data_IF_641506072814
#
_entry.id   IF_641506072814
#
_cell.length_a   1.000
_cell.length_b   1.000
_cell.length_c   1.000
_cell.angle_alpha   90.00
_cell.angle_beta   90.00
_cell.angle_gamma   90.00
#
_symmetry.space_group_name_H-M   'P 1'
#
loop_
_entity.id
_entity.type
_entity.pdbx_description
1 polymer ?
#
# COMPACT_ATOMS: atom_id res chain seq x y z
N UNK A 1 12.18 3.80 3.95
CA UNK A 1 11.12 2.43 4.59
C UNK A 1 10.03 2.80 5.10
N UNK A 2 8.83 2.00 5.22
CA UNK A 2 7.79 2.11 6.41
C UNK A 2 6.73 3.17 5.97
N UNK A 3 6.77 3.69 4.83
CA UNK A 3 6.01 4.54 4.32
C UNK A 3 6.06 6.42 5.01
N UNK A 4 7.14 6.50 4.36
CA UNK A 4 7.53 7.93 4.70
C UNK A 4 7.81 8.79 3.47
N UNK A 5 7.66 10.58 3.65
CA UNK A 5 8.31 11.16 2.82
C UNK A 5 8.93 12.82 3.36
N UNK A 6 9.75 13.25 2.76
CA UNK A 6 9.74 14.71 3.43
C UNK A 6 9.38 15.29 3.69
N UNK A 7 9.49 16.15 4.83
CA UNK A 7 8.33 17.25 5.79
C UNK A 7 8.22 18.57 4.28
N UNK A 8 8.90 18.98 3.45
CA UNK A 8 8.49 19.82 2.30
C UNK A 8 7.37 19.12 1.45
N UNK A 9 7.34 17.77 1.38
CA UNK A 9 5.88 17.70 1.42
C UNK A 9 4.84 17.53 1.97
N UNK A 10 4.53 17.81 3.38
CA UNK A 10 3.90 18.07 4.21
C UNK A 10 2.63 19.23 3.52
N UNK A 11 3.26 20.64 3.25
CA UNK A 11 1.72 21.33 2.31
C UNK A 11 1.16 21.10 1.07
N UNK A 12 2.06 19.83 0.71
CA UNK A 12 1.32 19.42 -0.52
C UNK A 12 0.33 18.45 -0.35
N UNK A 13 0.58 17.40 0.92
CA UNK A 13 -0.52 16.46 1.61
C UNK A 13 -1.38 17.30 1.84
N UNK A 14 -1.74 18.31 2.86
CA UNK A 14 -2.47 19.08 3.42
C UNK A 14 -3.69 19.65 1.97
N UNK A 15 -2.85 20.11 1.21
CA UNK A 15 -3.54 20.68 0.03
C UNK A 15 -4.64 19.92 -0.74
N UNK A 16 -3.89 18.25 -0.67
CA UNK A 16 -4.47 17.44 -1.96
C UNK A 16 -5.60 16.81 -0.58
N UNK A 17 -5.30 16.47 0.65
CA UNK A 17 -6.38 16.30 1.21
C UNK A 17 -7.58 17.45 0.82
N UNK A 18 -7.72 18.57 1.33
CA UNK A 18 -8.76 19.78 0.96
C UNK A 18 -9.33 19.65 0.06
N UNK A 19 -8.58 19.43 -1.39
CA UNK A 19 -8.98 19.39 -2.51
C UNK A 19 -9.58 18.17 -2.67
N UNK A 20 -9.87 17.09 -1.92
CA UNK A 20 -10.61 15.40 -1.79
C UNK A 20 -9.89 15.12 -2.46
N UNK A 21 -8.20 14.80 -2.73
CA UNK A 21 -7.52 14.06 -3.51
C UNK A 21 -7.36 12.32 -2.78
N UNK A 22 -7.69 11.52 -3.71
CA UNK A 22 -7.47 10.18 -2.67
C UNK A 22 -5.71 10.13 -2.22
N UNK A 23 -5.42 10.05 -1.22
CA UNK A 23 -4.30 9.54 -1.15
C UNK A 23 -3.28 8.18 -0.74
N UNK A 24 -2.77 7.47 -0.95
CA UNK A 24 -2.13 6.21 -0.43
C UNK A 24 -0.63 6.22 -0.12
N UNK A 25 -0.71 5.50 0.72
CA UNK A 25 1.21 5.33 0.93
C UNK A 25 1.63 3.43 0.82
N UNK A 26 2.41 3.87 -0.51
CA UNK A 26 2.76 2.45 -0.59
C UNK A 26 4.56 2.66 0.04
N UNK A 27 5.63 1.03 -0.01
CA UNK A 27 6.48 1.05 0.18
C UNK A 27 7.79 0.90 -0.83
N UNK A 28 8.55 2.29 -0.59
CA UNK A 28 9.96 1.89 -1.78
C UNK A 28 10.59 0.94 -2.50
N UNK A 29 10.58 0.08 -0.62
CA UNK A 29 11.45 -1.22 -0.43
C UNK A 29 10.80 -2.36 -1.00
N UNK A 30 9.20 -2.12 -2.05
CA UNK A 30 8.92 -3.18 -2.12
C UNK A 30 8.82 -4.60 -1.28
N UNK A 31 9.24 -4.52 -0.16
CA UNK A 31 9.11 -5.87 0.72
C UNK A 31 8.86 -4.88 2.12
N UNK A 32 8.07 -6.14 2.69
CA UNK A 32 7.37 -5.52 4.10
C UNK A 32 6.05 -4.21 3.90
N UNK A 33 5.66 -4.38 5.00
CA UNK A 33 4.39 -3.57 5.42
C UNK A 33 4.60 -1.64 5.71
N UNK A 34 3.48 -1.23 4.98
CA UNK A 34 3.65 0.40 5.43
C UNK A 34 3.18 0.36 6.74
N UNK A 35 3.80 0.42 8.08
CA UNK A 35 4.10 1.15 9.33
C UNK A 35 3.87 2.01 9.86
N UNK A 36 3.17 3.32 9.19
CA UNK A 36 2.83 4.85 9.41
C UNK A 36 2.64 4.90 11.18
N UNK A 37 2.75 3.96 11.93
CA UNK A 37 2.17 4.02 13.30
C UNK A 37 3.58 3.96 14.38
N UNK A 38 4.62 4.04 13.57
CA UNK A 38 5.52 3.49 14.49
C UNK A 38 6.21 4.85 14.67
N UNK A 39 6.43 5.79 13.87
CA UNK A 39 7.55 7.32 13.71
C UNK A 39 6.47 8.24 13.80
N UNK A 40 6.92 9.38 14.29
CA UNK A 40 6.29 10.59 14.54
C UNK A 40 5.49 10.86 13.14
N UNK A 41 6.95 10.59 12.11
CA UNK A 41 6.58 11.43 11.10
C UNK A 41 5.50 10.73 9.97
N UNK A 42 5.18 9.06 10.22
CA UNK A 42 4.57 8.66 9.34
C UNK A 42 2.67 8.67 10.21
N UNK A 43 3.09 9.20 11.46
CA UNK A 43 1.95 9.53 12.41
C UNK A 43 1.31 11.30 11.49
N UNK A 44 2.18 11.86 11.42
CA UNK A 44 2.00 13.20 11.09
C UNK A 44 1.36 13.31 9.16
N UNK A 45 1.62 12.25 8.48
CA UNK A 45 1.82 12.34 7.40
C UNK A 45 -0.28 12.01 7.18
N UNK A 46 0.17 10.87 8.34
CA UNK A 46 -1.80 10.08 8.45
C UNK A 46 -2.85 11.33 8.88
N UNK A 47 -2.33 11.89 9.58
CA UNK A 47 -3.17 13.69 10.04
C UNK A 47 -3.68 14.29 9.21
N UNK A 48 -2.73 14.12 7.73
CA UNK A 48 -3.11 14.96 6.45
C UNK A 48 -3.56 13.92 5.27
N UNK A 49 -4.14 13.38 5.59
CA UNK A 49 -4.84 12.22 4.62
C UNK A 49 -4.47 11.31 4.12
N UNK A 50 -2.72 10.89 4.17
CA UNK A 50 -2.22 9.53 3.69
C UNK A 50 -3.00 8.35 4.40
N UNK A 51 -3.11 7.69 3.53
CA UNK A 51 -3.98 5.87 3.69
C UNK A 51 -2.89 5.09 3.61
N UNK A 52 -2.16 4.29 4.42
CA UNK A 52 -1.53 3.34 4.17
C UNK A 52 -2.14 2.26 3.20
N UNK A 53 -1.36 1.37 2.55
CA UNK A 53 -1.82 0.78 1.79
C UNK A 53 -1.00 -0.93 2.22
N UNK A 54 -0.84 -1.05 3.23
CA UNK A 54 -0.54 -2.36 3.84
C UNK A 54 0.84 -3.00 3.37
N UNK A 55 0.91 -3.93 2.38
CA UNK A 55 1.71 -4.35 2.32
C UNK A 55 1.61 -4.36 0.47
N UNK A 56 0.79 -3.94 0.11
CA UNK A 56 0.48 -3.66 -1.59
C UNK A 56 1.57 -3.04 -2.34
N UNK A 57 2.06 -3.52 -3.20
CA UNK A 57 2.75 -3.10 -4.15
C UNK A 57 2.84 -1.40 -4.99
N UNK A 58 3.66 -0.88 -4.80
CA UNK A 58 3.13 0.55 -5.79
C UNK A 58 2.50 0.68 -6.94
N UNK A 59 2.67 -0.24 -7.97
CA UNK A 59 2.25 -0.75 -9.34
C UNK A 59 1.02 -1.16 -9.47
N UNK A 60 0.38 -1.82 -7.90
CA UNK A 60 -0.58 -2.38 -8.14
C UNK A 60 -1.53 -1.16 -7.33
N UNK A 61 -1.26 -0.77 -6.32
CA UNK A 61 -1.84 -0.02 -5.84
C UNK A 61 -2.26 1.34 -6.48
N UNK A 62 -1.30 1.74 -7.72
CA UNK A 62 -1.51 2.65 -8.72
C UNK A 62 -3.09 2.18 -9.69
N UNK A 63 -2.98 0.61 -9.91
CA UNK A 63 -3.95 0.34 -10.68
C UNK A 63 -4.99 0.09 -10.28
N UNK A 64 -5.29 -0.37 -8.75
CA UNK A 64 -6.01 -0.57 -8.41
C UNK A 64 -7.14 1.04 -7.24
N UNK A 65 -6.41 1.98 -7.33
CA UNK A 65 -6.80 3.10 -7.02
C UNK A 65 -7.50 3.70 -8.75
N UNK A 66 -7.00 3.42 -9.47
CA UNK A 66 -7.42 3.88 -11.06
C UNK A 66 -9.07 3.06 -11.15
N UNK A 67 -9.19 1.97 -10.99
CA UNK A 67 -10.04 0.69 -10.69
C UNK A 67 -11.09 1.51 -9.97
N UNK A 68 -10.51 1.53 -8.69
CA UNK A 68 -11.52 1.95 -7.50
C UNK A 68 -12.34 3.24 -7.51
N UNK A 69 -11.59 4.26 -8.57
CA UNK A 69 -12.33 5.57 -8.33
C UNK A 69 -12.84 5.44 -9.68
N UNK A 70 -12.97 4.41 -10.53
CA UNK A 70 -13.81 4.21 -11.21
C UNK A 70 -15.21 3.50 -11.30
N UNK A 71 -15.18 2.98 -9.80
CA UNK A 71 -16.65 2.41 -9.04
C UNK A 71 -17.38 3.46 -8.18
N UNK A 72 -16.70 4.31 -7.78
CA UNK A 72 -17.44 5.59 -7.04
C UNK A 72 -16.33 6.77 -6.80
N UNK A 73 -16.94 7.67 -6.46
CA UNK A 73 -17.06 8.99 -6.41
C UNK A 73 -16.73 9.46 -4.30
N UNK A 74 -17.25 8.13 -4.09
CA UNK A 74 -17.20 8.36 -2.75
C UNK A 74 -16.06 8.10 -1.96
N UNK A 75 -14.89 8.83 -1.45
CA UNK A 75 -13.78 8.51 -0.79
C UNK A 75 -13.61 7.30 0.01
N UNK A 76 -14.93 7.42 0.83
CA UNK A 76 -14.65 6.71 2.12
C UNK A 76 -15.21 5.14 1.61
N UNK A 77 -15.93 5.34 0.17
CA UNK A 77 -15.80 3.57 -0.51
C UNK A 77 -14.88 3.16 -1.21
N UNK A 78 -13.76 4.26 -2.32
CA UNK A 78 -12.82 4.07 -2.49
C UNK A 78 -11.76 3.83 -1.46
N UNK A 79 -11.78 3.84 -0.04
CA UNK A 79 -10.63 3.34 0.62
C UNK A 79 -10.91 2.21 1.56
N UNK A 80 -12.64 1.66 1.01
CA UNK A 80 -12.90 0.49 1.69
C UNK A 80 -12.02 -0.34 0.49
N UNK A 81 -12.43 -0.22 -0.68
CA UNK A 81 -12.14 -0.82 -2.00
C UNK A 81 -10.96 -1.17 -2.18
N UNK A 82 -9.73 0.05 -1.61
CA UNK A 82 -8.67 -0.04 -1.84
C UNK A 82 -8.01 -1.27 -0.54
N UNK A 83 -8.46 -0.72 0.70
CA UNK A 83 -7.97 -1.67 1.59
C UNK A 83 -8.29 -3.46 1.95
N UNK A 84 -9.72 -3.65 1.08
CA UNK A 84 -10.14 -4.67 0.79
C UNK A 84 -9.25 -5.84 0.04
N UNK A 85 -8.93 -6.98 0.40
CA UNK A 85 -7.97 -7.79 -0.63
C UNK A 85 -8.78 -8.51 -1.52
N UNK A 86 -8.76 -8.08 -3.10
CA UNK A 86 -9.13 -8.49 -3.88
C UNK A 86 -8.96 -10.04 -4.93
N UNK A 87 -7.72 -10.14 -4.94
CA UNK A 87 -6.77 -10.85 -4.97
C UNK A 87 -5.47 -11.03 -4.48
N UNK A 88 -5.45 -11.11 -3.35
CA UNK A 88 -4.01 -11.09 -2.81
C UNK A 88 -3.02 -10.16 -3.01
N UNK A 89 -3.32 -9.31 -3.44
CA UNK A 89 -2.49 -7.75 -2.88
C UNK A 89 -2.57 -7.11 -1.84
N UNK A 90 -3.09 -7.74 -0.93
CA UNK A 90 -2.75 -7.15 0.74
C UNK A 90 -2.47 -8.51 1.35
N UNK A 91 -1.59 -8.94 2.11
CA UNK A 91 -1.85 -10.33 3.19
C UNK A 91 -1.65 -9.80 4.83
N UNK A 92 -2.48 -10.67 4.93
CA UNK A 92 -2.66 -10.29 6.79
C UNK A 92 -1.59 -10.18 7.62
N UNK A 93 -0.65 -10.95 6.93
CA UNK A 93 0.95 -10.75 7.66
C UNK A 93 2.17 -11.29 6.44
N UNK A 94 2.97 -10.43 7.38
CA UNK A 94 4.64 -11.03 6.80
C UNK A 94 4.67 -12.59 6.80
N UNK A 95 4.62 -13.24 5.52
CA UNK A 95 5.07 -14.62 5.43
C UNK A 95 6.77 -14.76 4.96
N UNK A 96 7.19 -15.60 6.14
CA UNK A 96 8.61 -15.85 6.24
C UNK A 96 9.36 -16.17 4.88
N UNK A 97 8.34 -16.32 3.67
CA UNK A 97 9.31 -16.62 2.50
C UNK A 97 8.56 -14.92 1.34
N UNK A 98 7.70 -14.07 2.45
CA UNK A 98 7.68 -12.41 1.10
C UNK A 98 8.61 -11.90 1.23
N UNK A 99 10.40 -12.11 1.44
CA UNK A 99 11.00 -11.67 0.72
C UNK A 99 11.38 -11.52 -0.95
N UNK A 100 10.94 -12.43 -1.40
CA UNK A 100 11.33 -12.47 -2.93
C UNK A 100 10.12 -11.38 -3.42
N UNK A 101 10.51 -10.73 -4.42
CA UNK A 101 9.14 -9.84 -5.07
C UNK A 101 8.14 -10.24 -5.70
N UNK A 102 7.59 -11.94 -5.16
CA UNK A 102 6.56 -12.79 -5.50
C UNK A 102 5.71 -13.16 -4.65
N UNK A 103 5.36 -12.11 -3.56
CA UNK A 103 4.76 -12.06 -2.42
C UNK A 103 4.10 -12.85 -2.16
N UNK A 104 5.11 -14.00 -0.99
CA UNK A 104 5.06 -15.10 -0.78
C UNK A 104 3.68 -15.54 -0.14
N UNK A 105 3.05 -17.11 -0.14
CA UNK A 105 2.10 -17.80 -0.24
C UNK A 105 1.12 -18.26 -0.96
N UNK A 106 2.01 -17.54 -2.32
CA UNK A 106 0.68 -17.79 -3.21
C UNK A 106 1.57 -19.59 -3.54
N UNK A 107 0.54 -20.31 -3.86
CA UNK A 107 0.78 -21.59 -4.47
C UNK A 107 1.37 -21.49 -5.55
N UNK A 108 1.53 -20.88 -6.99
CA UNK A 108 1.92 -20.94 -7.85
C UNK A 108 3.29 -20.06 -8.06
N UNK A 109 3.56 -19.23 -6.86
CA UNK A 109 5.48 -19.13 -6.67
C UNK A 109 5.69 -20.51 -5.89
N UNK A 110 5.03 -20.71 -4.98
CA UNK A 110 5.74 -21.40 -3.92
C UNK A 110 6.15 -23.05 -4.70
N UNK A 111 5.44 -22.91 -5.88
CA UNK A 111 5.67 -24.46 -7.16
C UNK A 111 7.18 -23.79 -7.99
N UNK A 112 6.61 -23.01 -8.12
CA UNK A 112 8.10 -22.06 -9.40
C UNK A 112 9.24 -22.29 -8.28
N UNK A 113 9.57 -22.05 -7.29
CA UNK A 113 10.50 -21.85 -6.33
C UNK A 113 10.87 -23.55 -5.73
N UNK A 114 10.22 -24.12 -5.28
CA UNK A 114 10.20 -25.60 -5.73
C UNK A 114 11.20 -26.07 -6.44
N UNK A 115 10.35 -26.09 -7.71
CA UNK A 115 11.03 -26.46 -8.64
C UNK A 115 12.05 -26.01 -9.70
N UNK A 116 12.79 -24.59 -9.61
CA UNK A 116 13.51 -24.16 -9.65
C UNK A 116 14.98 -23.60 -9.06
N UNK A 117 14.59 -23.47 -7.68
CA UNK A 117 15.38 -22.84 -6.87
C UNK A 117 16.22 -23.61 -5.74
N UNK A 118 15.19 -24.36 -4.96
CA UNK A 118 15.27 -25.18 -4.05
C UNK A 118 15.19 -26.99 -4.72
#
# INVERSE_FOLDING_TARGET
GLGHVNKPLYDALSRAQDAGVAIYMTVQTLWGYVHMYVYETGRDIMARGVIPAENMLPEVAYVKLGWALGQTDDLDEVRKIMLTPINDEITDREPYNGYIILQGGLPEVQEFLNTHWL
#
